data_IF_203776014724
#
_entry.id   IF_203776014724
#
_cell.length_a   1.000
_cell.length_b   1.000
_cell.length_c   1.000
_cell.angle_alpha   90.00
_cell.angle_beta   90.00
_cell.angle_gamma   90.00
#
_symmetry.space_group_name_H-M   'P 1'
#
loop_
_entity.id
_entity.type
_entity.pdbx_description
1 polymer ?
#
# COMPACT_ATOMS: atom_id res chain seq x y z
N UNK A 1 -17.62 3.20 -1.04
CA UNK A 1 -16.66 2.87 -0.63
C UNK A 1 -15.73 3.00 -1.95
N UNK A 2 -14.91 3.74 -2.29
CA UNK A 2 -13.94 3.00 -3.53
C UNK A 2 -13.31 1.84 -3.57
N UNK A 3 -13.54 0.90 -4.15
CA UNK A 3 -13.39 -0.90 -4.43
C UNK A 3 -12.25 -0.82 -5.91
N UNK A 4 -11.60 0.08 -6.15
CA UNK A 4 -11.30 0.32 -7.38
C UNK A 4 -9.99 1.10 -7.33
N UNK A 5 -8.63 0.58 -7.65
CA UNK A 5 -7.43 1.19 -7.70
C UNK A 5 -7.35 1.70 -8.59
N UNK A 6 -6.39 3.44 -8.35
CA UNK A 6 -6.76 3.90 -9.41
C UNK A 6 -5.66 3.59 -10.17
N UNK A 7 -5.64 3.97 -11.66
CA UNK A 7 -5.13 3.05 -12.93
C UNK A 7 -3.33 2.92 -12.20
N UNK A 8 -2.40 3.94 -12.31
CA UNK A 8 -1.06 3.61 -11.54
C UNK A 8 -1.01 2.94 -10.56
N UNK A 9 -2.07 2.42 -9.72
CA UNK A 9 -2.04 1.87 -8.43
C UNK A 9 -1.97 0.55 -8.79
N UNK A 10 -2.74 0.12 -10.52
CA UNK A 10 -2.77 -0.71 -10.67
C UNK A 10 -1.36 -1.67 -10.49
N UNK A 11 -0.57 -0.93 -11.27
CA UNK A 11 1.16 -2.07 -10.91
C UNK A 11 1.75 -2.66 -10.12
N UNK A 12 0.81 -2.21 -8.79
CA UNK A 12 1.55 -2.73 -7.42
C UNK A 12 0.24 -3.12 -6.85
N UNK A 13 -0.84 -3.54 -7.86
CA UNK A 13 -1.72 -4.55 -7.46
C UNK A 13 -1.36 -5.63 -6.24
N UNK A 14 -0.76 -6.78 -6.95
CA UNK A 14 -0.19 -8.16 -7.10
C UNK A 14 0.77 -7.90 -5.18
N UNK A 15 1.51 -7.00 -5.15
CA UNK A 15 2.01 -6.85 -3.85
C UNK A 15 0.76 -6.51 -2.87
N UNK A 16 0.07 -5.26 -2.72
CA UNK A 16 -1.29 -5.05 -1.95
C UNK A 16 -1.89 -6.40 -1.40
N UNK A 17 -2.18 -7.33 -2.66
CA UNK A 17 -3.03 -8.92 -2.55
C UNK A 17 -2.18 -9.49 -1.76
N UNK A 18 -0.88 -9.51 -1.60
CA UNK A 18 0.31 -10.41 -0.80
C UNK A 18 0.20 -9.82 0.78
N UNK A 19 0.34 -8.34 0.24
CA UNK A 19 0.09 -7.59 2.12
C UNK A 19 -1.24 -8.02 2.76
N UNK A 20 -2.44 -7.73 2.05
CA UNK A 20 -3.71 -8.21 2.30
C UNK A 20 -3.62 -9.80 2.57
N UNK A 21 -3.17 -10.57 2.00
CA UNK A 21 -3.22 -11.92 2.45
C UNK A 21 -2.66 -12.60 3.64
N UNK A 22 -1.33 -12.11 3.77
CA UNK A 22 -0.28 -11.93 4.84
C UNK A 22 -1.13 -11.44 6.34
N UNK A 23 -1.80 -10.43 6.14
CA UNK A 23 -2.29 -9.98 7.21
C UNK A 23 -3.70 -10.42 7.82
N UNK A 24 -4.43 -11.05 6.52
CA UNK A 24 -5.58 -11.82 6.43
C UNK A 24 -5.08 -13.04 7.83
N UNK A 25 -4.03 -13.97 7.06
CA UNK A 25 -3.40 -14.90 7.33
C UNK A 25 -3.48 -15.22 9.09
N UNK A 26 -2.42 -13.85 9.41
CA UNK A 26 -1.97 -13.68 10.83
C UNK A 26 -3.11 -13.43 11.94
N UNK A 27 -4.19 -12.50 11.65
CA UNK A 27 -5.26 -11.98 12.32
C UNK A 27 -6.35 -13.02 12.17
N UNK A 28 -6.48 -13.61 11.34
CA UNK A 28 -7.53 -15.13 11.05
C UNK A 28 -9.06 -14.17 11.06
N UNK A 29 -9.66 -14.43 11.73
CA UNK A 29 -10.95 -14.03 11.61
C UNK A 29 -11.41 -12.52 12.61
N UNK A 30 -10.31 -11.95 13.26
CA UNK A 30 -10.62 -10.90 13.59
C UNK A 30 -10.69 -9.91 13.26
N UNK A 31 -10.72 -9.84 11.87
CA UNK A 31 -10.57 -8.59 11.06
C UNK A 31 -11.74 -7.83 10.15
N UNK A 32 -12.82 -7.01 10.92
CA UNK A 32 -13.63 -6.16 10.14
C UNK A 32 -13.21 -5.45 9.11
N UNK A 33 -12.13 -4.38 8.21
CA UNK A 33 -11.99 -4.09 7.58
C UNK A 33 -10.59 -3.88 7.23
N UNK A 34 -10.17 -3.69 6.04
CA UNK A 34 -8.66 -3.25 6.05
C UNK A 34 -9.09 -2.43 4.72
N UNK A 35 -8.30 -1.04 4.99
CA UNK A 35 -8.78 0.27 4.04
C UNK A 35 -6.97 0.92 3.73
N UNK A 36 -6.81 0.65 2.91
CA UNK A 36 -5.93 1.53 1.69
C UNK A 36 -6.33 2.54 2.18
N UNK A 37 -4.94 3.50 2.48
CA UNK A 37 -5.23 5.16 2.22
C UNK A 37 -3.89 5.72 2.29
N UNK A 38 -3.58 6.71 2.01
CA UNK A 38 -2.13 7.52 1.43
C UNK A 38 -2.29 7.99 -0.19
N UNK A 39 -0.79 7.99 -0.47
CA UNK A 39 -0.45 8.41 -2.09
C UNK A 39 -1.11 6.94 -2.80
N UNK A 40 -1.16 6.02 -2.44
CA UNK A 40 -1.49 4.61 -3.35
C UNK A 40 -3.03 4.46 -3.65
N UNK A 41 -3.51 5.07 -2.50
CA UNK A 41 -5.06 5.08 -2.25
C UNK A 41 -5.73 6.04 -3.24
N UNK A 42 -4.70 7.36 -3.45
CA UNK A 42 -4.68 8.30 -4.32
C UNK A 42 -4.50 8.16 -5.92
N UNK A 43 -3.47 7.49 -6.14
CA UNK A 43 -2.75 7.18 -7.27
C UNK A 43 -1.75 8.17 -7.76
N UNK A 44 -0.91 9.53 -6.93
CA UNK A 44 0.02 10.37 -6.60
C UNK A 44 1.16 9.37 -6.13
N UNK A 45 1.18 8.22 -5.86
CA UNK A 45 2.16 7.92 -5.48
C UNK A 45 3.78 8.41 -5.93
N UNK A 46 5.02 8.26 -5.40
CA UNK A 46 6.69 8.56 -5.59
C UNK A 46 7.28 7.04 -5.85
N UNK A 47 8.29 7.03 -6.81
CA UNK A 47 9.21 6.28 -6.92
C UNK A 47 10.17 7.01 -7.84
N UNK A 48 11.27 7.50 -6.76
CA UNK A 48 11.98 8.72 -7.36
C UNK A 48 13.72 8.07 -7.08
N UNK A 49 14.51 8.31 -7.73
CA UNK A 49 16.00 8.03 -7.59
C UNK A 49 16.77 8.75 -8.65
N UNK A 50 17.65 9.50 -7.08
CA UNK A 50 18.51 10.46 -7.86
C UNK A 50 19.73 10.54 -7.38
N UNK A 51 20.70 10.98 -8.19
CA UNK A 51 22.04 11.06 -7.66
C UNK A 51 22.63 12.46 -7.05
N UNK A 52 22.91 12.14 -5.90
CA UNK A 52 23.38 13.18 -5.32
C UNK A 52 24.78 13.29 -5.23
N UNK A 53 25.65 14.02 -5.95
CA UNK A 53 27.16 13.95 -6.19
C UNK A 53 27.71 12.63 -6.01
N UNK A 54 28.09 11.40 -5.35
CA UNK A 54 28.39 10.48 -5.11
C UNK A 54 27.58 9.40 -4.16
N UNK A 55 26.40 10.00 -4.16
CA UNK A 55 25.03 8.78 -3.45
C UNK A 55 23.97 8.68 -4.60
N UNK A 56 23.55 7.91 -4.26
CA UNK A 56 22.44 7.34 -4.66
C UNK A 56 21.39 7.55 -4.12
N UNK A 57 20.48 8.40 -4.23
CA UNK A 57 18.98 8.34 -2.86
C UNK A 57 18.18 7.95 -3.41
N UNK A 58 17.04 7.46 -2.94
CA UNK A 58 15.43 6.58 -3.28
C UNK A 58 14.67 6.68 -2.70
N UNK A 59 13.56 7.82 -3.03
CA UNK A 59 12.14 8.29 -2.36
C UNK A 59 11.41 7.58 -2.62
N UNK A 60 10.82 6.42 -2.11
CA UNK A 60 9.80 5.67 -2.52
C UNK A 60 8.20 5.64 -1.14
N UNK A 61 7.25 5.85 -2.08
CA UNK A 61 6.37 6.24 -1.22
C UNK A 61 5.84 4.86 -0.61
N UNK A 62 5.79 4.78 0.93
CA UNK A 62 5.03 3.62 1.20
C UNK A 62 3.53 2.93 1.41
N UNK A 63 3.24 1.77 1.61
CA UNK A 63 2.05 1.76 1.72
C UNK A 63 1.16 1.93 2.66
N UNK A 64 0.23 2.96 2.81
CA UNK A 64 -0.52 3.17 4.33
C UNK A 64 -2.08 2.27 4.59
N UNK A 65 -1.96 1.49 5.52
CA UNK A 65 -3.29 0.59 5.71
C UNK A 65 -3.54 0.94 7.13
N UNK A 66 -4.98 1.13 7.06
CA UNK A 66 -5.79 0.88 8.38
C UNK A 66 -6.11 -0.27 8.49
N UNK A 67 -6.07 -1.23 9.93
CA UNK A 67 -6.64 -2.02 9.74
C UNK A 67 -7.68 -2.12 10.93
N UNK A 68 -9.11 -2.65 11.06
CA UNK A 68 -10.16 -2.34 12.02
C UNK A 68 -10.30 -3.87 12.32
N UNK A 69 -10.34 -4.01 13.56
CA UNK A 69 -10.56 -5.36 14.34
C UNK A 69 -12.19 -5.40 14.38
N UNK A 70 -12.65 -6.44 14.90
CA UNK A 70 -13.91 -6.90 15.92
C UNK A 70 -13.41 -6.82 16.98
N UNK A 71 -14.88 -6.70 17.86
CA UNK A 71 -14.87 -6.39 19.05
C UNK A 71 -14.36 -7.68 19.62
#
# INVERSE_FOLDING_TARGET
MKTILPKWSLEVQDRLDYIVQQILTGAKDKIAMIILYGSYARGDWVKDMYKEGSYYLCYISAFDCLIVLKK
#
